data_IF_352865883762
#
_entry.id   IF_352865883762
#
_cell.length_a   1.000
_cell.length_b   1.000
_cell.length_c   1.000
_cell.angle_alpha   90.00
_cell.angle_beta   90.00
_cell.angle_gamma   90.00
#
_symmetry.space_group_name_H-M   'P 1'
#
loop_
_entity.id
_entity.type
_entity.pdbx_description
1 polymer ?
#
# COMPACT_ATOMS: atom_id res chain seq x y z
N UNK A 1 65.24 22.58 7.85
CA UNK A 1 65.75 21.59 6.67
C UNK A 1 65.43 20.09 7.20
N UNK A 2 64.63 19.70 6.42
CA UNK A 2 64.39 18.60 5.77
C UNK A 2 62.85 18.44 5.53
N UNK A 3 62.63 17.97 4.45
CA UNK A 3 61.66 17.62 3.85
C UNK A 3 61.76 16.25 3.63
N UNK A 4 60.72 15.27 3.68
CA UNK A 4 60.43 14.04 3.34
C UNK A 4 59.09 13.87 2.68
N UNK A 5 58.91 13.69 1.53
CA UNK A 5 58.47 13.07 0.47
C UNK A 5 58.04 10.93 0.51
N UNK A 6 56.81 10.62 1.05
CA UNK A 6 56.95 9.90 -0.40
C UNK A 6 55.37 10.00 -1.16
N UNK A 7 56.31 9.69 -2.68
CA UNK A 7 55.31 8.78 -3.40
C UNK A 7 53.69 8.46 -3.81
N UNK A 8 52.92 9.32 -3.87
CA UNK A 8 51.54 8.58 -4.79
C UNK A 8 52.15 7.29 -5.84
N UNK A 9 51.34 6.64 -6.17
CA UNK A 9 51.46 5.30 -7.47
C UNK A 9 49.96 5.38 -7.40
N UNK A 10 49.51 5.71 -8.87
CA UNK A 10 48.62 5.48 -9.39
C UNK A 10 48.29 4.07 -9.86
N UNK A 11 47.41 3.14 -9.90
CA UNK A 11 47.23 1.87 -10.79
C UNK A 11 45.76 2.28 -11.56
N UNK A 12 45.27 2.59 -12.79
CA UNK A 12 44.40 2.40 -12.83
C UNK A 12 44.27 0.97 -13.71
N UNK A 13 43.08 0.04 -13.14
CA UNK A 13 42.53 -0.96 -13.69
C UNK A 13 41.74 -0.86 -14.39
N UNK A 14 41.20 -0.42 -15.95
CA UNK A 14 40.56 -0.67 -16.62
C UNK A 14 40.21 -2.54 -17.00
N UNK A 15 39.07 -2.84 -16.71
CA UNK A 15 38.30 -4.67 -17.43
C UNK A 15 37.04 -4.25 -18.05
N UNK A 16 37.27 -4.02 -19.02
CA UNK A 16 36.78 -4.12 -20.17
C UNK A 16 36.30 -5.37 -20.32
N UNK A 17 34.52 -5.67 -20.12
CA UNK A 17 34.21 -7.35 -20.83
C UNK A 17 33.14 -7.04 -21.27
N UNK A 18 32.94 -7.21 -22.32
CA UNK A 18 31.26 -7.21 -23.32
C UNK A 18 31.00 -9.08 -23.32
N UNK A 19 29.61 -9.07 -22.72
CA UNK A 19 29.33 -10.50 -23.48
C UNK A 19 27.97 -10.06 -23.65
N UNK A 20 27.36 -9.83 -25.28
CA UNK A 20 26.17 -9.90 -25.94
C UNK A 20 25.94 -11.19 -25.84
N UNK A 21 24.94 -11.96 -25.36
CA UNK A 21 24.36 -12.91 -25.57
C UNK A 21 23.08 -12.63 -26.50
N UNK A 22 22.85 -12.54 -28.12
CA UNK A 22 21.53 -12.18 -28.13
C UNK A 22 20.91 -14.09 -28.55
N UNK A 23 19.43 -14.61 -27.87
CA UNK A 23 18.67 -15.49 -28.39
C UNK A 23 17.82 -14.66 -29.63
N UNK A 24 18.14 -16.06 -30.57
CA UNK A 24 17.63 -16.24 -31.87
C UNK A 24 16.46 -17.06 -31.33
N UNK A 25 15.39 -16.22 -31.89
CA UNK A 25 14.16 -17.09 -31.99
C UNK A 25 14.10 -18.13 -32.96
N UNK A 26 13.37 -19.08 -32.62
CA UNK A 26 13.36 -20.22 -33.76
C UNK A 26 11.30 -19.68 -34.55
N UNK A 27 10.96 -19.13 -35.98
CA UNK A 27 10.27 -19.58 -36.48
C UNK A 27 9.77 -20.60 -37.36
N UNK A 28 8.11 -21.17 -36.71
CA UNK A 28 7.87 -22.10 -37.58
C UNK A 28 6.70 -22.30 -38.19
N UNK A 29 6.53 -21.47 -39.36
CA UNK A 29 5.85 -21.47 -40.14
C UNK A 29 5.18 -23.30 -40.65
N UNK A 30 3.81 -23.56 -40.33
CA UNK A 30 3.22 -24.19 -41.76
C UNK A 30 1.29 -23.89 -41.62
N UNK A 31 1.37 -24.25 -42.54
CA UNK A 31 -0.10 -23.66 -43.36
C UNK A 31 -0.91 -24.75 -42.50
N UNK A 32 -2.46 -23.98 -42.55
CA UNK A 32 -3.55 -24.26 -43.68
C UNK A 32 -4.58 -25.30 -43.02
N UNK A 33 -5.72 -24.81 -42.63
CA UNK A 33 -7.22 -24.62 -43.32
C UNK A 33 -8.31 -24.14 -42.93
N UNK A 34 -9.33 -23.67 -43.65
CA UNK A 34 -10.54 -23.27 -43.34
C UNK A 34 -11.67 -24.26 -44.29
N UNK A 35 -12.64 -24.70 -43.29
CA UNK A 35 -13.86 -24.09 -43.61
C UNK A 35 -14.90 -24.13 -42.31
N UNK A 36 -15.53 -23.19 -42.44
CA UNK A 36 -17.26 -22.87 -42.51
C UNK A 36 -17.91 -23.49 -41.34
N UNK A 37 -18.84 -22.53 -40.36
CA UNK A 37 -20.12 -22.24 -40.13
C UNK A 37 -20.40 -23.78 -39.07
N UNK A 38 -20.38 -23.45 -37.97
CA UNK A 38 -21.14 -23.58 -36.48
C UNK A 38 -21.26 -23.19 -35.58
N UNK A 39 -22.65 -23.34 -35.91
CA UNK A 39 -23.73 -22.55 -34.75
C UNK A 39 -23.48 -22.10 -33.26
N UNK A 40 -23.56 -20.61 -33.21
CA UNK A 40 -23.25 -20.35 -31.54
C UNK A 40 -23.63 -21.11 -30.35
N UNK A 41 -23.12 -21.46 -29.43
CA UNK A 41 -23.16 -22.17 -28.01
C UNK A 41 -24.43 -20.98 -27.19
N UNK A 42 -25.58 -21.40 -26.93
CA UNK A 42 -26.70 -20.77 -26.34
C UNK A 42 -26.19 -20.08 -25.11
N UNK A 43 -26.74 -18.60 -24.85
CA UNK A 43 -26.78 -17.87 -23.64
C UNK A 43 -25.85 -18.11 -22.35
N UNK A 44 -24.93 -18.44 -22.20
CA UNK A 44 -24.11 -18.14 -20.75
C UNK A 44 -25.24 -17.82 -19.72
N UNK A 45 -25.59 -18.39 -18.74
CA UNK A 45 -26.20 -17.90 -17.53
C UNK A 45 -25.51 -16.93 -16.82
N UNK A 46 -26.25 -16.26 -16.24
CA UNK A 46 -25.52 -14.98 -16.03
C UNK A 46 -24.68 -15.21 -14.43
N UNK A 47 -23.74 -14.99 -14.72
CA UNK A 47 -23.04 -15.17 -12.88
C UNK A 47 -22.43 -13.54 -12.88
N UNK A 48 -23.74 -12.97 -11.75
CA UNK A 48 -23.75 -11.88 -11.30
C UNK A 48 -22.48 -11.90 -11.13
N UNK A 49 -21.69 -10.80 -12.49
CA UNK A 49 -19.95 -10.23 -12.14
C UNK A 49 -20.69 -8.54 -11.48
N UNK A 50 -20.21 -8.70 -10.39
CA UNK A 50 -20.12 -7.45 -9.12
C UNK A 50 -19.40 -6.58 -10.10
N UNK A 51 -19.06 -6.12 -10.68
CA UNK A 51 -18.17 -4.91 -10.98
C UNK A 51 -18.94 -4.00 -11.64
N UNK A 52 -18.88 -2.39 -11.10
CA UNK A 52 -19.49 -1.44 -11.86
C UNK A 52 -19.49 -0.99 -12.91
N UNK A 53 -20.27 -0.09 -13.34
CA UNK A 53 -19.97 0.16 -14.71
C UNK A 53 -18.46 1.20 -15.77
N UNK A 54 -17.57 0.08 -14.96
CA UNK A 54 -16.33 1.03 -15.37
C UNK A 54 -15.25 0.19 -15.09
N UNK A 55 -15.39 -1.26 -14.71
CA UNK A 55 -14.02 -2.39 -13.97
C UNK A 55 -14.20 -2.30 -12.82
N UNK A 56 -14.09 -0.73 -11.97
CA UNK A 56 -14.56 -0.73 -10.63
C UNK A 56 -14.97 -1.24 -9.43
N UNK A 57 -14.36 -1.55 -8.34
CA UNK A 57 -15.18 -2.05 -7.77
C UNK A 57 -16.84 -1.56 -6.91
N UNK A 58 -17.44 -2.28 -6.24
CA UNK A 58 -18.57 -1.58 -5.36
C UNK A 58 -18.12 -0.70 -4.68
N UNK A 59 -18.95 0.34 -4.32
CA UNK A 59 -18.63 0.80 -3.08
C UNK A 59 -18.41 0.42 -1.28
N UNK A 60 -17.35 0.88 -0.79
CA UNK A 60 -17.53 0.72 0.61
C UNK A 60 -18.10 0.82 1.57
N UNK A 61 -19.34 1.37 1.03
CA UNK A 61 -20.33 1.93 2.34
C UNK A 61 -21.50 0.41 2.23
N UNK A 62 -21.34 -0.21 1.03
CA UNK A 62 -22.44 -1.43 0.55
C UNK A 62 -22.22 -2.33 2.20
N UNK A 63 -20.34 -3.02 1.99
CA UNK A 63 -19.97 -4.08 3.65
C UNK A 63 -18.82 -3.14 4.14
N UNK A 64 -19.21 -3.88 5.20
CA UNK A 64 -17.69 -3.47 5.93
C UNK A 64 -16.99 -4.81 6.22
N UNK A 65 -17.54 -5.86 5.92
CA UNK A 65 -16.57 -7.09 5.23
C UNK A 65 -16.03 -7.28 4.64
N UNK A 66 -15.06 -7.38 4.40
CA UNK A 66 -13.85 -7.40 3.16
C UNK A 66 -13.88 -8.50 1.91
N UNK A 67 -14.75 -9.84 2.66
CA UNK A 67 -14.69 -10.84 1.89
C UNK A 67 -16.08 -10.95 1.02
N UNK A 68 -17.41 -9.57 1.33
CA UNK A 68 -17.94 -9.25 0.12
C UNK A 68 -17.38 -8.10 -0.94
N UNK A 69 -16.67 -7.94 -0.77
CA UNK A 69 -15.54 -7.00 -1.88
C UNK A 69 -15.22 -7.44 -2.83
N UNK A 70 -15.30 -6.39 -3.96
CA UNK A 70 -14.64 -7.26 -5.36
C UNK A 70 -13.65 -7.59 -5.22
N UNK A 71 -13.15 -9.02 -5.80
CA UNK A 71 -12.07 -9.74 -6.24
C UNK A 71 -11.59 -9.42 -7.26
N UNK A 72 -10.08 -9.04 -6.88
CA UNK A 72 -9.50 -9.30 -8.35
C UNK A 72 -7.94 -10.53 -8.08
N UNK A 73 -7.52 -10.75 -9.35
CA UNK A 73 -6.34 -11.89 -9.49
C UNK A 73 -4.72 -11.06 -10.08
N UNK A 74 -5.10 -9.73 -10.55
CA UNK A 74 -3.77 -9.10 -10.98
C UNK A 74 -3.72 -7.49 -10.80
N UNK A 75 -2.81 -6.85 -10.45
CA UNK A 75 -2.79 -5.75 -10.10
C UNK A 75 -3.59 -4.93 -11.39
N UNK A 76 -3.27 -5.47 -12.52
CA UNK A 76 -3.52 -4.78 -14.00
C UNK A 76 -5.15 -4.91 -14.05
N UNK A 77 -5.90 -5.29 -13.78
CA UNK A 77 -7.28 -5.29 -13.69
C UNK A 77 -7.54 -3.94 -12.22
N UNK A 78 -6.74 -3.99 -11.12
CA UNK A 78 -6.69 -2.76 -10.39
C UNK A 78 -6.37 -1.56 -11.24
N UNK A 79 -5.54 -1.31 -12.07
CA UNK A 79 -5.16 -0.46 -12.82
C UNK A 79 -6.18 0.03 -13.89
N UNK A 80 -7.12 -0.81 -14.42
CA UNK A 80 -8.83 -0.03 -15.01
C UNK A 80 -9.34 0.98 -14.17
N UNK A 81 -8.97 0.42 -13.17
CA UNK A 81 -10.14 1.78 -12.07
C UNK A 81 -9.13 2.54 -11.57
N UNK A 82 -9.27 4.43 -12.25
CA UNK A 82 -9.22 5.05 -11.86
C UNK A 82 -9.61 5.90 -10.66
N UNK A 83 -10.08 5.53 -9.99
CA UNK A 83 -10.72 5.76 -8.46
C UNK A 83 -9.99 5.21 -7.36
N UNK A 84 -10.01 6.23 -6.17
CA UNK A 84 -9.07 5.71 -5.26
C UNK A 84 -10.26 4.07 -4.24
N UNK A 85 -9.33 3.13 -4.28
CA UNK A 85 -9.94 2.23 -3.76
C UNK A 85 -9.25 1.66 -2.21
N UNK A 86 -10.11 1.18 -1.20
CA UNK A 86 -9.37 0.17 -0.22
C UNK A 86 -9.34 -1.15 -0.70
N UNK A 87 -7.77 -1.89 -0.29
CA UNK A 87 -7.73 -3.49 -0.86
C UNK A 87 -7.29 -3.98 0.47
N UNK A 88 -7.69 -5.41 0.60
CA UNK A 88 -7.36 -6.45 1.47
C UNK A 88 -6.57 -7.86 0.62
N UNK A 89 -5.15 -7.79 0.66
CA UNK A 89 -4.24 -8.67 -0.08
C UNK A 89 -4.26 -9.74 0.82
N UNK A 90 -4.22 -10.91 0.33
CA UNK A 90 -3.88 -12.09 1.15
C UNK A 90 -2.41 -12.06 1.42
N UNK A 91 -2.14 -12.14 2.94
CA UNK A 91 -0.81 -12.54 3.38
C UNK A 91 -0.25 -13.48 3.39
N UNK A 92 -0.84 -14.73 2.39
CA UNK A 92 -0.27 -16.32 1.96
C UNK A 92 0.08 -16.28 0.63
N UNK A 93 -0.12 -14.78 -0.25
CA UNK A 93 0.63 -14.96 -1.59
C UNK A 93 0.98 -13.61 -1.70
N UNK A 94 2.48 -13.80 -1.67
CA UNK A 94 3.06 -12.42 -2.09
C UNK A 94 2.91 -12.01 -3.66
N UNK A 95 2.71 -10.22 -3.70
CA UNK A 95 2.46 -9.77 -5.11
C UNK A 95 4.10 -9.79 -6.29
N UNK A 96 4.76 -9.99 -5.41
CA UNK A 96 6.31 -10.31 -5.76
C UNK A 96 6.61 -11.40 -6.61
N UNK A 97 6.79 -11.82 -7.69
CA UNK A 97 7.34 -13.03 -8.56
C UNK A 97 6.52 -13.18 -9.56
N UNK A 98 7.02 -14.18 -11.15
CA UNK A 98 6.48 -14.34 -12.27
C UNK A 98 5.38 -14.77 -12.22
N UNK A 99 4.43 -15.79 -11.24
CA UNK A 99 3.59 -16.81 -11.10
C UNK A 99 2.86 -16.77 -9.83
N UNK A 100 2.64 -15.36 -9.71
CA UNK A 100 1.73 -15.35 -8.43
C UNK A 100 0.34 -14.67 -8.52
N UNK A 101 -0.83 -15.43 -8.52
CA UNK A 101 -2.25 -15.06 -8.29
C UNK A 101 -2.76 -14.48 -7.52
N UNK A 102 -2.13 -13.32 -6.45
CA UNK A 102 -3.00 -13.02 -5.26
C UNK A 102 -4.17 -12.90 -5.65
N UNK A 103 -4.76 -13.42 -4.41
CA UNK A 103 -6.46 -12.82 -4.20
C UNK A 103 -6.55 -11.35 -3.68
N UNK A 104 -6.57 -10.61 -4.48
CA UNK A 104 -6.95 -8.92 -4.17
C UNK A 104 -8.61 -9.01 -3.87
N UNK A 105 -8.93 -8.05 -3.00
CA UNK A 105 -10.32 -7.89 -2.88
C UNK A 105 -10.15 -6.34 -2.55
N UNK A 106 -11.32 -5.28 -3.35
CA UNK A 106 -11.05 -3.91 -3.10
C UNK A 106 -12.64 -3.64 -3.11
N UNK A 107 -12.65 -2.41 -3.01
CA UNK A 107 -14.17 -1.48 -2.35
C UNK A 107 -13.76 0.12 -3.15
N UNK A 108 -14.52 0.87 -3.48
CA UNK A 108 -14.39 1.83 -4.28
C UNK A 108 -14.54 2.93 -2.54
N UNK A 109 -13.81 4.10 -2.89
CA UNK A 109 -14.04 5.11 -2.09
C UNK A 109 -14.06 6.36 -3.11
N UNK A 110 -16.02 6.21 -2.60
CA UNK A 110 -16.63 6.68 -3.69
C UNK A 110 -15.29 8.47 -3.64
N UNK A 111 -15.80 8.47 -5.27
CA UNK A 111 -14.98 9.98 -5.87
C UNK A 111 -15.64 11.16 -4.67
N UNK A 112 -14.85 11.99 -3.62
CA UNK A 112 -15.33 13.13 -2.71
C UNK A 112 -15.81 14.08 -3.50
N UNK A 113 -15.97 13.89 -4.75
CA UNK A 113 -17.07 14.99 -5.96
C UNK A 113 -17.78 15.76 -5.61
N UNK A 114 -18.25 16.47 -4.73
CA UNK A 114 -18.82 17.70 -3.65
C UNK A 114 -18.89 17.36 -2.37
N UNK A 115 -18.30 18.08 -1.57
CA UNK A 115 -18.32 19.40 -0.45
C UNK A 115 -18.80 18.30 0.91
N UNK A 116 -19.40 16.51 0.76
CA UNK A 116 -19.88 16.16 1.43
C UNK A 116 -18.31 15.97 2.11
N UNK A 117 -18.21 16.16 3.30
CA UNK A 117 -17.31 15.63 4.17
C UNK A 117 -17.64 14.11 4.47
N UNK A 118 -17.19 13.76 4.83
CA UNK A 118 -17.20 12.12 5.61
C UNK A 118 -18.29 12.48 6.51
N UNK A 119 -19.50 12.85 6.20
CA UNK A 119 -20.53 12.16 7.05
C UNK A 119 -19.74 10.86 6.95
N UNK A 120 -19.15 10.91 8.47
CA UNK A 120 -19.09 9.93 9.38
C UNK A 120 -20.26 9.83 10.06
N UNK A 121 -20.80 8.65 8.89
CA UNK A 121 -22.46 8.76 9.63
C UNK A 121 -22.68 8.74 10.90
N UNK A 122 -22.99 9.39 11.74
CA UNK A 122 -23.96 9.06 13.06
C UNK A 122 -24.43 8.10 13.16
N UNK A 123 -24.36 6.98 11.90
CA UNK A 123 -24.29 5.49 12.66
C UNK A 123 -23.92 5.04 13.97
N UNK A 124 -24.99 6.01 15.12
CA UNK A 124 -24.51 4.61 16.23
C UNK A 124 -25.38 3.86 15.71
N UNK A 125 -24.40 3.05 15.39
CA UNK A 125 -24.42 1.12 15.06
C UNK A 125 -23.59 0.95 16.35
N UNK A 126 -24.83 0.83 17.78
CA UNK A 126 -24.28 0.06 18.70
C UNK A 126 -23.46 -1.15 18.73
N UNK A 127 -22.07 -0.50 18.94
CA UNK A 127 -20.93 -1.37 18.61
C UNK A 127 -21.41 -2.48 20.02
N UNK A 128 -21.90 -3.88 20.29
CA UNK A 128 -22.30 -4.57 20.77
C UNK A 128 -21.02 -5.34 21.53
N UNK A 129 -20.16 -5.17 20.97
CA UNK A 129 -18.95 -5.82 21.20
C UNK A 129 -18.76 -4.96 23.13
N UNK A 130 -18.70 -5.67 24.53
CA UNK A 130 -18.41 -5.32 25.76
C UNK A 130 -16.98 -4.56 25.36
N UNK A 131 -16.51 -3.20 24.90
CA UNK A 131 -15.56 -2.89 24.90
C UNK A 131 -14.75 -3.12 26.43
N UNK A 132 -13.86 -4.36 25.86
CA UNK A 132 -12.92 -5.33 26.72
C UNK A 132 -12.48 -4.23 27.43
N UNK A 133 -12.21 -4.57 29.18
CA UNK A 133 -11.29 -3.93 30.04
C UNK A 133 -9.74 -4.60 29.76
N UNK A 134 -9.43 -4.56 28.35
CA UNK A 134 -8.45 -4.88 28.20
C UNK A 134 -7.57 -3.51 28.62
N UNK A 135 -6.82 -3.49 29.39
CA UNK A 135 -5.73 -2.22 30.19
C UNK A 135 -5.47 -1.96 29.50
N UNK A 136 -5.47 -0.60 28.31
CA UNK A 136 -5.11 0.08 27.17
C UNK A 136 -3.93 1.21 28.23
N UNK A 137 -3.02 1.71 27.48
CA UNK A 137 -1.85 2.79 28.02
C UNK A 137 -1.83 3.40 26.57
N UNK A 138 -1.97 4.67 26.75
CA UNK A 138 -2.11 5.84 26.00
C UNK A 138 0.03 6.25 26.19
N UNK A 139 0.70 6.60 25.16
CA UNK A 139 1.84 6.23 25.56
C UNK A 139 2.36 7.67 24.22
N UNK A 140 3.30 8.33 24.48
CA UNK A 140 3.81 9.47 23.36
C UNK A 140 5.08 8.48 22.59
N UNK A 141 5.17 8.50 21.69
CA UNK A 141 6.32 7.47 20.17
C UNK A 141 6.68 8.72 19.49
N UNK A 142 7.74 8.28 19.13
CA UNK A 142 8.36 9.24 17.99
C UNK A 142 8.42 8.49 16.92
N UNK A 143 7.84 8.76 15.60
CA UNK A 143 7.78 7.64 14.85
C UNK A 143 9.14 8.07 14.00
N UNK A 144 9.66 6.97 12.92
CA UNK A 144 10.52 6.99 12.00
C UNK A 144 9.86 7.38 10.61
N UNK A 145 10.68 8.44 9.91
CA UNK A 145 9.81 8.82 9.36
C UNK A 145 11.52 8.68 8.04
N UNK A 146 10.78 8.12 6.40
CA UNK A 146 11.87 8.37 6.33
C UNK A 146 11.42 8.20 4.19
N UNK A 147 11.38 9.91 3.36
CA UNK A 147 10.99 9.95 2.68
C UNK A 147 12.04 10.16 1.43
N UNK A 148 11.74 10.23 0.35
CA UNK A 148 12.73 10.08 -0.94
C UNK A 148 11.49 11.54 -2.17
N UNK A 149 12.52 12.35 -2.55
CA UNK A 149 11.78 12.81 -3.44
C UNK A 149 12.52 12.45 -4.94
N UNK A 150 11.78 11.71 -5.77
CA UNK A 150 12.09 11.82 -7.34
C UNK A 150 11.75 13.34 -7.59
N UNK A 151 12.67 14.02 -7.93
CA UNK A 151 12.56 15.48 -8.96
C UNK A 151 11.91 14.59 -10.46
N UNK A 152 11.01 14.83 -10.57
CA UNK A 152 10.11 14.62 -11.19
C UNK A 152 10.40 16.17 -12.00
N UNK A 153 10.63 15.78 -14.11
CA UNK A 153 10.61 16.69 -14.63
C UNK A 153 9.03 17.17 -15.22
N UNK A 154 8.33 15.99 -14.87
CA UNK A 154 7.31 15.44 -15.57
C UNK A 154 6.06 16.12 -14.33
N UNK A 155 5.29 17.22 -14.01
CA UNK A 155 4.06 17.16 -13.32
C UNK A 155 3.12 16.55 -13.50
N UNK A 156 2.92 15.20 -13.21
CA UNK A 156 2.19 14.55 -13.25
C UNK A 156 1.26 14.63 -11.99
N UNK A 157 0.00 15.77 -12.78
CA UNK A 157 -1.71 16.00 -12.04
C UNK A 157 -2.04 14.93 -11.30
N UNK A 158 -1.36 14.34 -10.18
CA UNK A 158 -2.31 13.48 -9.38
C UNK A 158 -2.66 14.16 -8.28
N UNK A 159 -3.78 14.12 -7.69
CA UNK A 159 -4.82 14.51 -7.40
C UNK A 159 -4.61 14.63 -5.23
N UNK A 160 -3.70 15.95 -4.80
CA UNK A 160 -3.36 15.55 -3.29
C UNK A 160 -4.42 14.38 -2.06
N UNK A 161 -5.69 15.50 -2.95
CA UNK A 161 -6.60 14.77 -2.35
C UNK A 161 -7.45 13.12 -2.26
N UNK A 162 -7.08 12.80 -3.37
CA UNK A 162 -7.26 11.40 -3.56
C UNK A 162 -6.06 10.41 -2.41
N UNK A 163 -5.02 11.00 -2.37
CA UNK A 163 -4.20 10.22 -1.28
C UNK A 163 -4.39 10.55 -0.25
N UNK A 164 -4.97 11.82 0.13
CA UNK A 164 -5.90 12.02 1.41
C UNK A 164 -6.52 11.41 2.12
N UNK A 165 -7.66 11.19 1.10
CA UNK A 165 -8.49 10.55 1.04
C UNK A 165 -8.86 9.11 1.31
N UNK A 166 -7.73 8.18 0.38
CA UNK A 166 -7.16 6.93 0.92
C UNK A 166 -6.46 6.91 1.92
N UNK A 167 -5.59 7.78 2.60
CA UNK A 167 -5.41 7.29 4.01
C UNK A 167 -5.83 7.57 4.96
N UNK A 168 -6.62 8.22 5.23
CA UNK A 168 -8.26 8.59 6.16
C UNK A 168 -9.18 7.55 5.98
N UNK A 169 -9.33 7.20 4.94
CA UNK A 169 -10.29 6.12 4.90
C UNK A 169 -9.90 4.48 5.36
N UNK A 170 -8.14 4.34 5.47
CA UNK A 170 -7.67 3.56 5.92
C UNK A 170 -7.77 3.29 7.28
N UNK A 171 -7.61 4.80 7.81
CA UNK A 171 -7.57 5.02 9.15
C UNK A 171 -8.98 4.34 9.87
N UNK A 172 -9.92 5.28 8.95
CA UNK A 172 -11.24 4.31 9.35
C UNK A 172 -11.40 3.04 9.03
N UNK A 173 -10.74 2.06 8.70
CA UNK A 173 -11.04 1.02 8.30
C UNK A 173 -10.71 0.36 10.25
N UNK A 174 -9.88 0.22 10.74
CA UNK A 174 -9.75 -0.64 11.80
C UNK A 174 -10.75 -0.64 13.10
N UNK A 175 -11.71 0.61 13.16
CA UNK A 175 -12.57 0.15 14.12
C UNK A 175 -13.34 -0.27 13.69
N UNK A 176 -13.60 -0.69 12.67
CA UNK A 176 -14.58 -1.19 11.92
C UNK A 176 -15.04 -2.78 11.88
N UNK A 177 -13.69 -3.30 11.55
CA UNK A 177 -13.47 -4.41 11.83
C UNK A 177 -13.86 -5.28 12.96
N UNK A 178 -15.11 -6.05 13.12
CA UNK A 178 -15.65 -6.68 14.12
C UNK A 178 -15.92 -7.51 14.24
N UNK A 179 -15.10 -8.55 13.14
CA UNK A 179 -14.74 -10.17 13.11
C UNK A 179 -13.64 -10.22 14.14
N UNK A 180 -13.65 -11.63 14.74
CA UNK A 180 -12.79 -11.98 15.61
C UNK A 180 -11.06 -12.42 15.24
N UNK A 181 -10.71 -12.24 13.95
CA UNK A 181 -9.90 -11.92 13.06
C UNK A 181 -9.35 -10.34 13.02
N UNK A 182 -8.73 -10.06 13.78
CA UNK A 182 -8.60 -8.29 13.74
C UNK A 182 -7.74 -7.99 12.66
N UNK A 183 -8.31 -7.62 11.74
CA UNK A 183 -7.34 -7.32 10.62
C UNK A 183 -6.34 -6.02 10.45
N UNK A 184 -5.26 -6.68 11.00
CA UNK A 184 -3.50 -5.90 11.46
C UNK A 184 -3.14 -5.11 10.15
N UNK A 185 -3.94 -5.30 8.74
CA UNK A 185 -3.28 -4.77 7.61
C UNK A 185 -4.77 -4.50 6.73
N UNK A 186 -4.20 -3.12 6.25
CA UNK A 186 -4.94 -2.73 4.86
C UNK A 186 -3.96 -2.01 3.83
N UNK A 187 -4.43 -2.09 2.87
CA UNK A 187 -3.83 -1.58 1.65
C UNK A 187 -5.33 -0.12 0.96
N UNK A 188 -4.71 0.89 0.42
CA UNK A 188 -4.56 1.81 -0.78
C UNK A 188 -4.80 1.82 -1.74
N UNK A 189 -5.16 2.05 -2.90
CA UNK A 189 -4.89 2.26 -4.70
C UNK A 189 -5.39 2.99 -5.47
N UNK A 190 -4.56 3.57 -6.14
CA UNK A 190 -4.98 4.67 -7.26
C UNK A 190 -4.80 4.26 -8.11
N UNK A 191 -4.95 3.54 -9.03
CA UNK A 191 -4.16 2.88 -10.46
C UNK A 191 -2.71 3.76 -11.38
N UNK A 192 -3.60 5.20 -11.47
CA UNK A 192 -2.09 6.25 -11.56
C UNK A 192 -1.86 7.11 -10.86
N UNK A 193 -2.15 6.84 -9.92
CA UNK A 193 -1.78 7.85 -8.13
C UNK A 193 -0.76 7.76 -7.05
N UNK A 194 -1.30 6.58 -6.97
CA UNK A 194 -0.50 6.34 -5.26
C UNK A 194 -1.02 4.84 -5.10
N UNK A 195 -0.25 4.15 -4.44
CA UNK A 195 -0.57 3.20 -3.58
C UNK A 195 0.01 3.30 -2.26
N UNK A 196 -0.87 2.63 -1.18
CA UNK A 196 -0.48 2.69 0.27
C UNK A 196 -0.75 1.36 0.94
N UNK A 197 -0.06 1.18 2.16
CA UNK A 197 -0.16 -0.36 3.14
C UNK A 197 0.24 0.17 4.24
N UNK A 198 -0.69 -0.53 5.08
CA UNK A 198 -0.72 0.00 6.62
C UNK A 198 -0.59 -1.29 7.26
N UNK A 199 0.09 -1.19 8.42
CA UNK A 199 0.25 -2.55 9.42
C UNK A 199 0.38 -1.96 10.74
N UNK A 200 -0.63 -2.79 11.56
CA UNK A 200 -1.01 -2.51 13.09
C UNK A 200 -0.41 -3.86 13.74
N UNK A 201 0.22 -3.45 14.70
CA UNK A 201 0.87 -4.77 15.47
C UNK A 201 -1.07 -4.79 16.45
N UNK A 202 -1.06 -6.48 16.75
CA UNK A 202 -1.80 -6.94 17.89
C UNK A 202 -1.66 -6.20 19.32
N UNK A 203 -0.87 -5.58 19.42
CA UNK A 203 -0.61 -4.95 20.86
C UNK A 203 -0.20 -3.30 20.53
N UNK A 204 -1.12 -2.68 19.41
CA UNK A 204 -1.70 -1.20 19.30
C UNK A 204 -3.54 -1.69 19.02
N UNK A 205 -3.26 -0.78 19.47
CA UNK A 205 -5.00 -0.15 19.49
C UNK A 205 -5.25 0.80 17.87
N UNK A 206 -6.04 0.85 17.57
CA UNK A 206 -6.82 1.42 15.88
C UNK A 206 -6.79 2.78 16.17
N UNK A 207 -6.70 3.72 17.79
CA UNK A 207 -6.21 5.09 17.90
C UNK A 207 -4.99 5.32 17.24
N UNK A 208 -4.09 4.72 17.43
CA UNK A 208 -2.53 4.86 16.73
C UNK A 208 -2.85 4.87 15.66
N UNK A 209 -3.08 4.43 14.99
CA UNK A 209 -3.79 4.66 13.04
C UNK A 209 -3.78 6.03 12.91
N UNK A 210 -5.21 6.23 13.82
CA UNK A 210 -5.62 7.99 13.51
C UNK A 210 -4.63 9.12 13.99
N UNK A 211 -3.90 8.87 14.98
CA UNK A 211 -2.89 9.54 15.33
C UNK A 211 -1.32 9.75 14.05
N UNK A 212 -1.27 8.86 13.38
CA UNK A 212 -0.43 8.64 12.75
C UNK A 212 -0.59 8.98 11.57
N UNK A 213 -2.34 8.87 10.78
CA UNK A 213 -2.50 9.54 9.55
C UNK A 213 -3.03 10.74 9.64
N UNK A 214 -3.21 11.23 11.02
CA UNK A 214 -3.62 12.35 10.88
C UNK A 214 -2.06 13.48 11.31
N UNK A 215 -1.52 13.16 11.81
CA UNK A 215 0.27 13.38 11.67
C UNK A 215 0.92 13.26 10.07
N UNK A 216 0.60 12.49 9.28
CA UNK A 216 1.14 12.54 8.20
C UNK A 216 0.69 13.17 7.39
N UNK A 217 -0.88 13.67 7.46
CA UNK A 217 -1.91 14.09 6.70
C UNK A 217 -1.86 15.87 6.95
N UNK A 218 -2.07 15.97 8.48
CA UNK A 218 -2.17 17.07 8.76
C UNK A 218 -1.15 17.91 9.40
N UNK A 219 -0.33 17.51 10.21
CA UNK A 219 0.63 17.73 10.44
C UNK A 219 1.95 18.28 9.76
N UNK A 220 1.77 17.78 8.36
CA UNK A 220 2.58 18.04 7.45
C UNK A 220 3.45 17.72 7.03
N UNK A 221 4.28 16.66 7.76
CA UNK A 221 5.34 15.65 7.89
C UNK A 221 5.13 15.24 6.42
N UNK A 222 4.13 14.80 5.38
CA UNK A 222 4.02 14.60 4.38
C UNK A 222 3.38 15.77 3.36
N UNK A 223 4.04 16.30 2.55
CA UNK A 223 3.88 17.34 1.19
C UNK A 223 3.14 16.54 0.15
N UNK A 224 1.59 16.23 0.67
CA UNK A 224 0.87 14.82 -0.23
C UNK A 224 1.20 16.00 -1.34
N UNK A 225 0.65 16.78 -1.85
CA UNK A 225 0.68 17.39 -2.93
C UNK A 225 2.02 17.42 -3.84
N UNK A 226 2.90 17.19 -3.29
CA UNK A 226 4.03 17.01 -3.78
C UNK A 226 5.21 15.97 -3.75
N UNK A 227 3.93 14.88 -3.05
CA UNK A 227 5.25 13.61 -2.60
C UNK A 227 5.17 12.86 -4.56
N UNK A 228 6.53 12.83 -4.40
CA UNK A 228 6.96 11.97 -5.90
C UNK A 228 7.50 10.93 -5.61
N UNK A 229 7.71 10.17 -4.81
CA UNK A 229 8.63 8.85 -4.56
C UNK A 229 7.71 8.03 -2.86
N UNK A 230 8.24 7.27 -2.69
CA UNK A 230 8.24 6.51 -1.54
C UNK A 230 8.29 7.47 -0.20
N UNK A 231 7.79 7.12 0.48
CA UNK A 231 7.34 7.46 2.25
C UNK A 231 6.89 6.62 3.02
N UNK A 232 7.94 6.71 4.27
CA UNK A 232 7.58 5.23 5.20
C UNK A 232 7.44 6.04 6.82
N UNK A 233 6.71 5.41 6.85
CA UNK A 233 6.49 5.70 8.75
C UNK A 233 6.34 4.91 9.56
N UNK A 234 7.19 4.54 10.39
CA UNK A 234 6.99 2.98 11.47
C UNK A 234 7.35 3.50 12.84
N UNK A 235 6.67 3.18 13.85
CA UNK A 235 7.21 2.79 14.96
C UNK A 235 7.58 0.81 14.50
N UNK A 236 8.87 0.89 14.48
CA UNK A 236 9.73 -0.30 14.53
C UNK A 236 10.84 -0.64 15.37
N UNK A 237 11.20 -1.70 16.17
CA UNK A 237 12.44 -1.78 16.57
C UNK A 237 12.56 -3.51 16.33
N UNK A 238 14.03 -3.55 16.41
CA UNK A 238 14.34 -5.17 16.50
C UNK A 238 14.31 -6.19 17.87
N UNK A 239 14.14 -4.87 18.61
CA UNK A 239 13.65 -5.48 20.41
C UNK A 239 12.20 -5.60 20.36
N UNK A 240 11.46 -5.36 19.46
CA UNK A 240 9.78 -4.67 19.97
C UNK A 240 9.15 -6.08 19.69
N UNK A 241 9.63 -6.57 18.44
CA UNK A 241 9.04 -7.38 17.62
C UNK A 241 7.56 -6.80 16.91
N UNK A 242 6.99 -7.75 15.98
CA UNK A 242 5.56 -7.84 15.30
C UNK A 242 4.82 -6.91 16.25
N UNK A 243 4.55 -7.80 17.87
CA UNK A 243 3.24 -7.01 18.09
C UNK A 243 2.91 -5.57 18.18
N UNK A 244 4.19 -4.89 18.63
CA UNK A 244 4.56 -3.39 18.55
C UNK A 244 4.79 -2.79 17.24
N UNK A 245 4.43 -3.24 16.46
CA UNK A 245 5.26 -2.96 15.05
C UNK A 245 3.64 -2.05 14.16
N UNK A 246 4.16 -0.94 14.24
CA UNK A 246 3.43 -0.28 13.37
C UNK A 246 4.15 0.42 11.81
N UNK A 247 3.28 0.18 10.94
CA UNK A 247 3.93 0.92 9.77
C UNK A 247 2.82 1.36 8.89
N UNK A 248 2.88 2.60 7.92
CA UNK A 248 2.48 3.32 6.56
C UNK A 248 3.40 3.62 5.48
N UNK A 249 3.44 2.70 4.77
CA UNK A 249 3.94 2.72 3.87
C UNK A 249 3.40 3.77 3.04
N UNK A 250 3.92 4.07 1.71
CA UNK A 250 3.27 5.25 0.57
C UNK A 250 4.22 5.27 -0.71
N UNK A 251 4.26 4.99 -1.81
CA UNK A 251 4.84 5.52 -3.15
C UNK A 251 3.29 6.03 -3.88
N UNK A 252 4.14 7.57 -4.06
CA UNK A 252 3.08 8.33 -4.63
C UNK A 252 3.87 8.50 -6.14
N UNK A 253 3.10 8.90 -7.44
CA UNK A 253 3.85 9.39 -8.42
C UNK A 253 3.06 9.04 -10.08
N UNK A 254 3.51 9.80 -10.73
CA UNK A 254 2.55 9.71 -12.00
C UNK A 254 2.57 8.81 -12.80
N UNK A 255 2.59 7.33 -12.44
CA UNK A 255 3.04 5.87 -13.09
C UNK A 255 2.40 5.08 -12.26
N UNK A 256 1.36 5.31 -11.52
CA UNK A 256 0.73 4.69 -10.36
C UNK A 256 1.34 3.86 -9.29
N UNK A 257 1.45 3.71 -8.13
CA UNK A 257 2.21 3.61 -7.09
C UNK A 257 2.71 2.05 -7.08
N UNK A 258 3.91 1.82 -6.59
CA UNK A 258 4.21 0.60 -6.56
C UNK A 258 3.60 -0.27 -5.91
N UNK A 259 2.68 -1.25 -6.08
CA UNK A 259 1.72 -1.77 -4.69
C UNK A 259 2.70 -2.74 -4.67
N UNK A 260 3.24 -3.72 -5.51
CA UNK A 260 3.66 -4.82 -5.04
C UNK A 260 5.45 -5.05 -4.09
N UNK A 261 5.65 -3.45 -4.10
CA UNK A 261 6.40 -3.46 -2.92
C UNK A 261 6.29 -2.80 -1.58
N UNK A 262 5.49 -2.00 -2.01
CA UNK A 262 4.60 -1.70 -0.42
C UNK A 262 4.12 -2.92 0.21
N UNK A 263 3.49 -3.67 -0.76
CA UNK A 263 2.85 -4.92 -0.06
C UNK A 263 4.04 -6.02 0.80
N UNK A 264 5.03 -6.17 0.28
CA UNK A 264 6.43 -7.00 0.83
C UNK A 264 6.81 -6.19 1.91
N UNK A 265 6.77 -4.81 2.21
CA UNK A 265 7.46 -3.93 3.64
C UNK A 265 5.67 -4.70 4.27
N UNK A 266 4.92 -4.17 4.26
CA UNK A 266 3.70 -4.77 4.75
C UNK A 266 4.07 -6.07 5.57
N UNK A 267 4.36 -7.29 4.45
CA UNK A 267 4.84 -8.41 5.23
C UNK A 267 6.03 -8.75 5.94
N UNK A 268 7.04 -7.28 5.78
CA UNK A 268 8.02 -7.64 6.93
C UNK A 268 7.92 -6.96 8.10
N UNK A 269 6.39 -6.04 8.15
CA UNK A 269 6.57 -5.23 9.21
C UNK A 269 5.28 -6.66 10.30
N UNK A 270 5.10 -7.42 9.80
CA UNK A 270 4.00 -8.47 10.03
C UNK A 270 5.26 -9.51 10.52
N UNK A 271 6.37 -9.60 10.68
CA UNK A 271 7.71 -10.27 11.06
C UNK A 271 8.49 -9.38 12.08
N UNK A 272 7.65 -8.71 12.26
CA UNK A 272 8.65 -6.98 13.28
C UNK A 272 9.84 -7.31 12.50
N UNK A 273 10.28 -7.06 10.76
CA UNK A 273 11.17 -6.30 10.03
C UNK A 273 11.19 -4.95 9.91
N UNK A 274 12.12 -4.24 10.48
CA UNK A 274 11.76 -2.70 9.85
C UNK A 274 11.91 -2.62 8.27
N UNK A 275 11.27 -1.58 7.93
CA UNK A 275 11.81 -1.46 6.34
C UNK A 275 13.01 -0.68 6.46
N UNK A 276 13.80 -0.95 5.46
CA UNK A 276 15.00 -0.66 5.18
C UNK A 276 15.36 1.25 4.65
N UNK A 277 15.59 1.42 5.43
CA UNK A 277 16.03 3.41 4.73
C UNK A 277 16.03 3.41 3.65
N UNK A 278 15.69 3.90 3.13
CA UNK A 278 15.01 4.12 1.16
C UNK A 278 16.57 4.65 1.10
N UNK A 279 17.31 4.16 0.03
CA UNK A 279 18.59 4.56 -0.52
C UNK A 279 18.50 6.05 -0.63
N UNK A 280 19.32 7.36 -0.28
CA UNK A 280 19.23 8.57 -0.59
C UNK A 280 17.43 9.26 0.01
N UNK A 281 17.09 8.43 1.09
CA UNK A 281 16.15 8.89 1.68
C UNK A 281 16.41 10.23 2.44
N UNK A 282 15.58 11.71 3.15
CA UNK A 282 15.54 12.09 4.40
C UNK A 282 15.19 11.41 5.53
N UNK A 283 16.06 11.11 6.34
CA UNK A 283 15.23 10.83 7.78
C UNK A 283 14.87 11.86 8.30
N UNK A 284 13.62 12.07 8.95
CA UNK A 284 12.79 13.09 9.64
C UNK A 284 12.69 12.44 10.78
N UNK A 285 13.11 12.34 12.35
CA UNK A 285 12.50 12.22 13.13
C UNK A 285 10.66 12.90 13.22
N UNK A 286 9.81 12.54 12.89
CA UNK A 286 8.65 13.37 13.19
C UNK A 286 7.92 13.31 14.40
N UNK A 287 7.05 14.28 14.43
CA UNK A 287 6.14 14.91 15.83
C UNK A 287 5.88 13.55 16.66
N UNK A 288 5.45 13.65 18.04
CA UNK A 288 5.10 13.33 18.95
C UNK A 288 3.78 12.41 18.12
N UNK A 289 3.43 11.32 18.19
CA UNK A 289 2.35 10.48 18.05
C UNK A 289 1.68 9.83 19.24
N UNK A 290 0.44 9.93 19.71
CA UNK A 290 -0.34 8.70 20.11
C UNK A 290 -0.37 7.49 20.09
N UNK A 291 0.64 6.97 20.81
CA UNK A 291 0.11 5.35 20.79
C UNK A 291 -0.70 4.48 21.71
N UNK A 292 -1.88 3.93 21.32
CA UNK A 292 -2.63 3.20 22.54
C UNK A 292 -2.14 1.68 22.41
N UNK A 293 -0.95 0.80 23.24
CA UNK A 293 -0.46 -0.16 23.81
C UNK A 293 -1.81 -1.08 24.46
N UNK A 294 -2.04 -1.95 23.67
CA UNK A 294 -2.72 -2.92 24.39
C UNK A 294 -2.44 -3.99 25.55
N UNK A 295 -2.55 -4.41 26.67
CA UNK A 295 -2.35 -5.83 27.38
C UNK A 295 -1.99 -6.49 26.80
N UNK A 296 -1.04 -7.33 27.10
CA UNK A 296 -1.17 -8.91 26.38
C UNK A 296 -2.39 -9.64 27.18
N UNK A 297 -3.37 -9.79 26.52
CA UNK A 297 -3.99 -11.36 26.95
C UNK A 297 -3.65 -12.22 27.32
#
# INVERSE_FOLDING_TARGET
MQASHPHLLLAAGLILSTILARAVLPEEELLGTRPSDVKGPPASLEGSSGFGQDNCPVPCNISANTEDWTPYHTVEQLDQCHEPMLLQISAAQPLFGTSSFASMRSCLLHAFSGNHDLEIGNQTMSSSRPESTEESKIVMARLDVATTRRESKIRHRYNGRDVAAMLRAMAAFFPRSTESHAENVIFAYHGSAAAAGLYIGPRLGSSTVRSVVEEAVLGGVLDIERLSGPAVFQLCSSERGSPRTFGLAIDGGGGGGDLPSIHRTVLEWGSGTCAVRIPGSLVQQSSRIHVTELSAA
#
